data_IF_210299705418
#
_entry.id   IF_210299705418
#
_cell.length_a   1.000
_cell.length_b   1.000
_cell.length_c   1.000
_cell.angle_alpha   90.00
_cell.angle_beta   90.00
_cell.angle_gamma   90.00
#
_symmetry.space_group_name_H-M   'P 1'
#
loop_
_entity.id
_entity.type
_entity.pdbx_description
1 polymer ?
#
# COMPACT_ATOMS: atom_id res chain seq x y z
N UNK A 1 12.48 -16.60 -19.96
CA UNK A 1 11.48 -17.14 -20.79
C UNK A 1 10.03 -17.28 -20.36
N UNK A 2 8.99 -16.63 -20.79
CA UNK A 2 7.79 -16.59 -19.91
C UNK A 2 7.06 -17.96 -20.54
N UNK A 3 7.06 -18.58 -19.39
CA UNK A 3 5.62 -20.33 -20.42
C UNK A 3 4.53 -20.00 -20.27
N UNK A 4 3.99 -19.82 -22.36
CA UNK A 4 2.59 -19.92 -22.42
C UNK A 4 1.67 -20.28 -21.57
N UNK A 5 0.96 -20.17 -20.86
CA UNK A 5 -0.10 -21.10 -20.18
C UNK A 5 -0.53 -22.42 -20.50
N UNK A 6 -0.71 -23.43 -20.05
CA UNK A 6 -1.08 -25.22 -21.08
C UNK A 6 -1.92 -24.77 -22.02
N UNK A 7 -3.72 -24.10 -21.31
CA UNK A 7 -5.08 -24.06 -22.12
C UNK A 7 -4.80 -23.35 -23.24
N UNK A 8 -3.58 -21.98 -23.13
CA UNK A 8 -3.65 -20.97 -24.10
C UNK A 8 -2.59 -22.27 -25.44
N UNK A 9 -1.58 -22.86 -25.07
CA UNK A 9 -0.36 -23.11 -25.36
C UNK A 9 -1.33 -24.70 -26.43
N UNK A 10 -2.41 -25.09 -25.80
CA UNK A 10 -3.48 -26.35 -26.25
C UNK A 10 -3.96 -25.61 -27.20
N UNK A 11 -4.45 -24.29 -27.05
CA UNK A 11 -5.49 -23.44 -28.62
C UNK A 11 -4.66 -23.24 -29.14
N UNK A 12 -3.29 -22.41 -29.60
CA UNK A 12 -2.43 -22.48 -30.30
C UNK A 12 -2.17 -23.52 -31.30
N UNK A 13 -1.81 -25.00 -30.72
CA UNK A 13 -1.27 -26.47 -30.89
C UNK A 13 -2.79 -26.80 -31.71
N UNK A 14 -4.19 -26.56 -31.69
CA UNK A 14 -5.71 -27.08 -31.88
C UNK A 14 -5.56 -27.09 -33.23
N UNK A 15 -6.40 -27.48 -34.26
CA UNK A 15 -6.34 -27.46 -35.62
C UNK A 15 -7.56 -26.31 -35.57
N UNK A 16 -8.41 -26.11 -34.95
CA UNK A 16 -8.97 -24.60 -34.85
C UNK A 16 -8.09 -23.47 -35.07
N UNK A 17 -7.18 -23.76 -34.19
CA UNK A 17 -6.15 -22.54 -34.60
C UNK A 17 -5.30 -22.57 -35.78
N UNK A 18 -4.99 -23.79 -35.96
CA UNK A 18 -3.77 -24.00 -37.28
C UNK A 18 -4.91 -24.40 -38.61
N UNK A 19 -5.66 -24.78 -38.57
CA UNK A 19 -6.42 -24.81 -39.55
C UNK A 19 -7.65 -23.35 -40.00
N UNK A 20 -7.36 -22.68 -40.86
CA UNK A 20 -8.39 -21.53 -41.39
C UNK A 20 -9.55 -21.63 -41.98
N UNK A 21 -9.57 -22.64 -42.18
CA UNK A 21 -10.83 -24.05 -42.41
C UNK A 21 -11.94 -24.06 -41.86
N UNK A 22 -11.14 -24.31 -40.60
CA UNK A 22 -12.13 -24.90 -39.29
C UNK A 22 -13.17 -23.98 -38.82
N UNK A 23 -14.49 -24.05 -38.52
CA UNK A 23 -15.70 -23.46 -38.88
C UNK A 23 -15.10 -22.89 -37.07
N UNK A 24 -14.87 -22.93 -36.00
CA UNK A 24 -14.23 -22.44 -35.09
C UNK A 24 -13.05 -21.58 -34.78
N UNK A 25 -12.28 -21.43 -36.36
CA UNK A 25 -10.98 -20.63 -36.20
C UNK A 25 -11.29 -19.49 -35.69
N UNK A 26 -11.83 -18.33 -36.03
CA UNK A 26 -12.50 -17.45 -35.61
C UNK A 26 -12.26 -16.89 -34.37
N UNK A 27 -12.57 -17.75 -33.54
CA UNK A 27 -13.65 -17.96 -32.06
C UNK A 27 -12.33 -18.33 -31.41
N UNK A 28 -11.30 -19.23 -31.46
CA UNK A 28 -10.15 -19.65 -31.15
C UNK A 28 -8.88 -18.62 -31.24
N UNK A 29 -8.86 -18.04 -32.47
CA UNK A 29 -7.97 -17.37 -32.48
C UNK A 29 -8.26 -16.39 -32.22
N UNK A 30 -9.63 -15.16 -31.58
CA UNK A 30 -9.78 -14.40 -31.22
C UNK A 30 -9.56 -14.54 -29.44
N UNK A 31 -9.85 -15.76 -29.23
CA UNK A 31 -9.26 -16.21 -27.66
C UNK A 31 -7.45 -15.90 -27.82
N UNK A 32 -6.78 -16.47 -28.23
CA UNK A 32 -5.92 -16.20 -28.35
C UNK A 32 -5.17 -15.13 -28.73
N UNK A 33 -5.52 -14.34 -29.34
CA UNK A 33 -5.30 -12.67 -29.54
C UNK A 33 -5.69 -12.08 -28.17
N UNK A 34 -7.16 -12.48 -27.83
CA UNK A 34 -7.85 -11.28 -26.98
C UNK A 34 -6.58 -11.86 -25.84
N UNK A 35 -6.03 -13.20 -25.55
CA UNK A 35 -5.01 -13.27 -24.14
C UNK A 35 -3.59 -12.45 -24.64
N UNK A 36 -3.22 -12.39 -25.76
CA UNK A 36 -1.84 -11.48 -26.50
C UNK A 36 -2.14 -10.04 -25.78
N UNK A 37 -3.30 -9.40 -26.35
CA UNK A 37 -3.60 -8.35 -26.45
C UNK A 37 -3.66 -7.82 -24.89
N UNK A 38 -4.53 -8.71 -23.86
CA UNK A 38 -5.00 -8.22 -22.81
C UNK A 38 -3.14 -8.74 -21.65
N UNK A 39 -2.33 -9.57 -22.31
CA UNK A 39 -1.45 -9.69 -21.64
C UNK A 39 0.00 -8.73 -22.00
N UNK A 40 0.16 -8.21 -23.39
CA UNK A 40 1.02 -7.46 -23.96
C UNK A 40 0.64 -6.24 -24.65
N UNK A 41 -0.72 -5.56 -24.38
CA UNK A 41 -1.53 -5.05 -25.76
C UNK A 41 -1.84 -3.63 -25.46
N UNK A 42 -1.23 -2.78 -24.28
CA UNK A 42 -0.01 -1.46 -24.24
C UNK A 42 0.75 -1.59 -24.48
N UNK A 43 1.13 -0.44 -25.41
CA UNK A 43 2.78 -0.01 -25.30
C UNK A 43 2.24 1.58 -23.86
N UNK A 44 2.62 1.89 -23.12
CA UNK A 44 2.75 3.26 -21.86
C UNK A 44 4.44 4.02 -22.24
N UNK A 45 4.63 4.81 -21.66
CA UNK A 45 5.72 5.86 -21.72
C UNK A 45 6.18 5.84 -19.85
N UNK A 46 7.27 4.60 -19.73
CA UNK A 46 7.63 4.08 -18.45
C UNK A 46 8.20 6.03 -17.81
N UNK A 47 8.67 5.71 -16.43
CA UNK A 47 9.18 7.21 -15.86
C UNK A 47 10.69 7.36 -16.05
N UNK A 48 11.27 7.18 -17.32
CA UNK A 48 12.78 7.20 -18.11
C UNK A 48 12.35 8.04 -19.54
N UNK A 49 10.89 7.61 -19.76
CA UNK A 49 10.44 8.13 -20.87
C UNK A 49 10.38 7.36 -21.93
N UNK A 50 10.71 6.67 -21.61
CA UNK A 50 10.75 5.20 -22.74
C UNK A 50 9.16 4.42 -23.40
N UNK A 51 9.12 4.30 -24.41
CA UNK A 51 8.20 3.51 -24.74
C UNK A 51 8.55 1.72 -24.36
N UNK A 52 7.20 1.51 -23.62
CA UNK A 52 7.50 0.21 -22.80
C UNK A 52 6.29 -0.31 -23.39
N UNK A 53 6.60 -2.17 -23.27
CA UNK A 53 5.38 -2.96 -23.61
C UNK A 53 4.92 -2.99 -22.34
N UNK A 54 3.32 -3.46 -21.38
CA UNK A 54 3.25 -3.51 -20.48
C UNK A 54 2.43 -4.90 -20.70
N UNK A 55 2.77 -5.63 -19.14
CA UNK A 55 1.68 -6.71 -19.08
C UNK A 55 1.38 -6.93 -17.83
N UNK A 56 -0.13 -6.91 -17.53
CA UNK A 56 -0.43 -7.21 -16.34
C UNK A 56 0.11 -8.35 -15.83
N UNK A 57 0.21 -8.28 -14.20
CA UNK A 57 0.62 -9.26 -13.42
C UNK A 57 0.14 -8.50 -11.41
N UNK A 58 0.58 -9.94 -11.15
CA UNK A 58 0.33 -10.05 -9.73
C UNK A 58 1.88 -10.26 -8.90
N UNK A 59 1.70 -9.23 -7.78
CA UNK A 59 3.09 -8.89 -7.40
C UNK A 59 3.16 -10.12 -5.81
N UNK A 60 3.45 -10.82 -5.54
CA UNK A 60 3.21 -11.33 -4.08
C UNK A 60 4.17 -10.38 -2.86
N UNK A 61 3.69 -9.72 -2.17
CA UNK A 61 4.87 -8.96 -0.90
C UNK A 61 4.35 -9.80 0.53
N UNK A 62 5.52 -9.74 0.89
CA UNK A 62 5.44 -10.26 2.62
C UNK A 62 6.42 -9.28 2.91
N UNK A 63 6.29 -8.88 4.49
CA UNK A 63 7.03 -8.38 5.39
C UNK A 63 7.82 -9.56 6.01
N UNK A 64 8.97 -9.44 5.87
CA UNK A 64 10.25 -10.62 6.35
C UNK A 64 10.86 -10.10 7.89
N UNK A 65 9.62 -10.44 8.67
CA UNK A 65 9.93 -10.12 10.16
C UNK A 65 9.78 -11.71 10.98
N UNK A 66 9.69 -11.89 12.25
CA UNK A 66 9.21 -13.11 13.22
C UNK A 66 7.95 -13.07 13.52
N UNK A 67 7.40 -12.45 12.75
CA UNK A 67 5.41 -12.93 12.38
C UNK A 67 4.91 -12.91 10.81
N UNK A 68 5.63 -13.16 9.99
CA UNK A 68 5.35 -13.26 8.89
C UNK A 68 5.98 -15.08 8.87
N UNK A 69 5.02 -15.96 8.41
CA UNK A 69 5.07 -17.96 8.50
C UNK A 69 5.96 -17.85 7.22
N UNK A 70 6.59 -18.97 7.14
CA UNK A 70 7.57 -19.42 5.99
C UNK A 70 7.12 -19.54 4.91
N UNK A 71 5.87 -19.77 5.24
CA UNK A 71 4.92 -19.99 3.41
C UNK A 71 4.80 -18.98 2.58
N UNK A 72 4.48 -18.02 3.39
CA UNK A 72 4.27 -16.21 2.80
C UNK A 72 5.52 -15.71 2.43
N UNK A 73 6.35 -15.63 3.29
CA UNK A 73 7.97 -15.20 3.65
C UNK A 73 8.49 -15.95 1.73
N UNK A 74 8.04 -17.30 1.60
CA UNK A 74 8.84 -18.10 0.71
C UNK A 74 8.14 -17.28 -0.89
N UNK A 75 7.17 -17.01 -0.86
CA UNK A 75 6.55 -15.84 -2.25
C UNK A 75 6.71 -14.83 -2.04
N UNK A 76 7.81 -14.54 -1.64
CA UNK A 76 7.76 -12.23 -1.22
C UNK A 76 8.66 -11.92 -2.66
N UNK A 77 7.86 -11.33 -3.45
CA UNK A 77 8.39 -10.82 -4.75
C UNK A 77 8.84 -11.46 -6.05
N UNK A 78 7.41 -13.04 -5.57
CA UNK A 78 7.15 -13.40 -7.11
C UNK A 78 6.16 -12.76 -7.62
N UNK A 79 6.50 -13.06 -9.18
CA UNK A 79 5.45 -12.52 -10.00
C UNK A 79 4.46 -13.43 -10.49
N UNK A 80 3.21 -13.30 -10.33
CA UNK A 80 2.23 -14.12 -11.65
C UNK A 80 1.83 -13.37 -12.45
N UNK A 81 1.49 -13.89 -13.53
CA UNK A 81 0.60 -13.67 -14.58
C UNK A 81 -0.77 -14.12 -14.99
N UNK A 82 -0.89 -15.19 -14.21
CA UNK A 82 -2.44 -15.62 -13.78
C UNK A 82 -2.93 -15.60 -12.21
N UNK A 83 -4.22 -14.57 -11.98
CA UNK A 83 -4.49 -14.78 -10.67
C UNK A 83 -4.78 -16.11 -10.09
N UNK A 84 -5.51 -17.11 -11.03
CA UNK A 84 -5.52 -18.40 -10.53
C UNK A 84 -4.50 -19.24 -9.88
N UNK A 85 -3.15 -18.96 -10.69
CA UNK A 85 -1.93 -19.64 -10.03
C UNK A 85 -1.35 -18.76 -8.47
N UNK A 86 -2.14 -17.62 -7.85
CA UNK A 86 -1.63 -17.14 -7.16
C UNK A 86 -2.02 -18.54 -5.76
N UNK A 87 -1.11 -18.86 -5.26
CA UNK A 87 -1.40 -19.63 -3.74
C UNK A 87 -2.88 -19.15 -3.13
N UNK A 88 -4.07 -19.78 -3.25
CA UNK A 88 -5.24 -18.99 -2.65
C UNK A 88 -4.61 -18.66 -0.97
N UNK A 89 -5.03 -17.10 -1.27
CA UNK A 89 -4.38 -16.46 -0.15
C UNK A 89 -4.58 -16.75 1.60
N UNK A 90 -3.60 -17.42 1.51
CA UNK A 90 -3.68 -18.56 3.31
C UNK A 90 -4.33 -17.28 4.41
N UNK A 91 -5.25 -17.28 4.55
CA UNK A 91 -5.91 -16.87 5.50
C UNK A 91 -5.32 -17.24 6.61
N UNK A 92 -4.12 -17.03 7.07
CA UNK A 92 -3.32 -16.98 8.04
C UNK A 92 -3.79 -15.82 9.05
N UNK A 93 -4.63 -16.36 10.37
CA UNK A 93 -4.55 -14.74 11.58
C UNK A 93 -3.17 -14.05 10.93
N UNK A 94 -3.29 -13.12 10.80
CA UNK A 94 -1.75 -12.19 10.87
C UNK A 94 -0.85 -12.01 10.28
N UNK A 95 -1.00 -13.18 9.29
CA UNK A 95 0.50 -13.06 7.74
C UNK A 95 0.51 -11.39 7.05
N UNK A 96 1.94 -11.14 6.86
CA UNK A 96 1.63 -9.44 6.72
C UNK A 96 2.49 -10.13 5.17
N UNK A 97 1.55 -10.34 4.61
CA UNK A 97 1.14 -10.94 3.30
C UNK A 97 0.38 -9.96 2.03
N UNK A 98 0.55 -9.56 1.23
CA UNK A 98 -0.45 -8.91 0.29
C UNK A 98 -0.43 -9.19 -0.95
N UNK A 99 -0.68 -8.90 -2.16
CA UNK A 99 -1.27 -9.27 -3.59
C UNK A 99 -0.83 -7.78 -3.95
N UNK A 100 -0.20 -7.69 -4.98
CA UNK A 100 -0.34 -6.14 -5.32
C UNK A 100 -0.92 -6.84 -7.09
N UNK A 101 -1.90 -6.45 -7.60
CA UNK A 101 -2.22 -6.42 -9.00
C UNK A 101 -1.14 -4.96 -9.92
N UNK A 102 -0.58 -5.29 -10.79
CA UNK A 102 0.07 -4.00 -11.33
C UNK A 102 0.33 -4.57 -13.07
N UNK A 103 0.96 -3.37 -13.60
CA UNK A 103 1.42 -3.51 -14.82
C UNK A 103 3.11 -3.37 -14.97
N UNK A 104 4.06 -4.56 -15.26
CA UNK A 104 5.18 -4.99 -16.05
C UNK A 104 5.54 -4.94 -16.98
N UNK A 105 6.84 -3.82 -16.83
CA UNK A 105 7.44 -3.68 -18.67
C UNK A 105 8.31 -5.14 -18.92
N UNK A 106 8.97 -4.90 -19.93
CA UNK A 106 9.77 -6.29 -20.56
C UNK A 106 10.88 -6.64 -19.38
N UNK A 107 11.53 -5.54 -18.37
CA UNK A 107 12.31 -6.58 -17.28
C UNK A 107 11.98 -6.88 -16.12
N UNK A 108 10.51 -7.12 -15.87
CA UNK A 108 9.62 -7.45 -14.80
C UNK A 108 9.44 -6.03 -14.03
N UNK A 109 9.50 -4.79 -14.73
CA UNK A 109 9.73 -3.68 -13.32
C UNK A 109 7.93 -3.41 -13.49
N UNK A 110 7.76 -2.85 -11.97
CA UNK A 110 6.29 -2.23 -12.35
C UNK A 110 6.54 -0.70 -13.25
N UNK A 111 5.59 -0.14 -13.81
CA UNK A 111 5.15 0.87 -14.71
C UNK A 111 4.69 2.02 -14.67
N UNK A 112 3.49 1.76 -13.50
CA UNK A 112 2.58 2.77 -12.73
C UNK A 112 3.40 2.29 -10.90
N UNK A 113 3.70 3.91 -11.08
CA UNK A 113 4.13 4.35 -9.51
C UNK A 113 3.28 3.75 -8.21
N UNK A 114 3.88 2.88 -7.79
CA UNK A 114 2.87 1.93 -7.06
C UNK A 114 2.89 2.12 -5.72
N UNK A 115 3.77 3.51 -5.10
CA UNK A 115 4.08 3.96 -4.08
C UNK A 115 3.20 3.89 -3.01
N UNK A 116 1.94 4.36 -3.39
CA UNK A 116 0.73 4.62 -2.58
C UNK A 116 0.54 3.25 -1.93
N UNK A 117 -0.34 2.34 -3.38
CA UNK A 117 -0.37 1.00 -2.40
C UNK A 117 0.76 0.53 -1.85
N UNK A 118 2.10 0.77 -2.46
CA UNK A 118 3.20 -0.46 -0.99
C UNK A 118 2.77 0.63 0.36
N UNK A 119 2.64 1.64 0.15
CA UNK A 119 3.18 2.53 1.81
C UNK A 119 1.43 2.28 2.30
N UNK A 120 0.10 1.95 2.15
CA UNK A 120 -1.01 1.22 2.43
C UNK A 120 -0.69 -0.09 3.07
N UNK A 121 -0.36 -1.01 2.22
CA UNK A 121 -0.12 -2.59 2.15
C UNK A 121 0.73 -2.60 3.47
N UNK A 122 1.88 -2.05 3.41
CA UNK A 122 2.43 -1.79 4.79
C UNK A 122 1.87 -1.85 5.85
N UNK A 123 1.64 -0.66 6.17
CA UNK A 123 0.38 -0.33 7.25
C UNK A 123 -0.29 -1.40 7.10
N UNK A 124 -1.01 -1.74 6.57
CA UNK A 124 -2.60 -2.74 6.76
C UNK A 124 -2.05 -4.48 7.38
N UNK A 125 -0.65 -4.43 6.88
CA UNK A 125 -0.37 -5.26 7.32
C UNK A 125 0.69 -5.93 8.61
N UNK A 126 0.81 -3.99 9.30
CA UNK A 126 0.94 -4.06 11.13
C UNK A 126 -0.33 -4.19 11.75
N UNK A 127 -1.48 -4.03 10.46
CA UNK A 127 -2.77 -4.25 11.00
C UNK A 127 -3.62 -5.35 11.57
N UNK A 128 -4.10 -5.13 12.33
CA UNK A 128 -4.83 -6.69 12.98
C UNK A 128 -6.08 -6.86 11.96
N UNK A 129 -6.62 -8.05 12.04
CA UNK A 129 -8.27 -8.17 11.72
C UNK A 129 -9.41 -7.68 12.49
N UNK A 130 -10.55 -7.69 12.92
CA UNK A 130 -11.64 -7.42 13.56
C UNK A 130 -11.06 -7.36 15.44
N UNK A 131 -10.96 -6.47 15.64
CA UNK A 131 -11.20 -6.60 16.73
C UNK A 131 -12.19 -5.51 17.64
N UNK A 132 -12.93 -6.18 19.09
CA UNK A 132 -14.09 -5.58 19.46
C UNK A 132 -13.90 -6.05 20.87
N UNK A 133 -13.21 -5.39 21.77
CA UNK A 133 -13.01 -5.77 23.07
C UNK A 133 -12.24 -4.81 23.42
N UNK A 134 -13.15 -3.71 24.61
CA UNK A 134 -12.99 -2.67 25.62
C UNK A 134 -11.70 -2.56 26.49
N UNK A 135 -11.48 -3.57 26.61
CA UNK A 135 -10.31 -4.46 27.67
C UNK A 135 -9.07 -4.30 26.31
N UNK A 136 -8.84 -4.10 25.40
CA UNK A 136 -7.63 -4.64 24.48
C UNK A 136 -7.76 -3.08 23.69
N UNK A 137 -8.70 -2.62 23.22
CA UNK A 137 -8.91 -1.51 22.29
C UNK A 137 -10.18 -0.07 22.66
N UNK A 138 -9.58 0.82 22.22
CA UNK A 138 -11.08 1.70 22.99
C UNK A 138 -12.10 1.33 22.02
N UNK A 139 -12.26 1.32 20.55
CA UNK A 139 -13.56 0.85 19.69
C UNK A 139 -13.60 -0.14 18.79
N UNK A 140 -14.38 -0.62 18.31
CA UNK A 140 -14.36 -1.57 17.13
C UNK A 140 -13.46 -0.72 15.99
N UNK A 141 -12.63 -1.82 15.75
CA UNK A 141 -11.39 -1.47 14.73
C UNK A 141 -11.47 -2.73 13.82
N UNK A 142 -11.43 -2.62 12.75
CA UNK A 142 -11.26 -3.72 11.16
C UNK A 142 -10.25 -2.90 10.32
N UNK A 143 -9.03 -3.82 9.80
CA UNK A 143 -8.25 -3.56 8.85
C UNK A 143 -7.37 -1.89 9.93
N UNK A 144 -7.39 -1.50 11.07
CA UNK A 144 -6.77 -0.11 11.51
C UNK A 144 -8.03 0.58 11.55
N UNK A 145 -8.84 0.49 10.92
CA UNK A 145 -9.79 1.37 10.18
C UNK A 145 -11.41 1.11 11.87
N UNK A 146 -11.45 2.28 12.32
CA UNK A 146 -12.39 2.84 13.41
C UNK A 146 -13.74 3.09 12.71
N UNK A 147 -15.10 2.45 13.83
CA UNK A 147 -16.21 2.77 13.15
C UNK A 147 -16.36 4.42 12.90
N UNK A 148 -15.61 5.21 13.95
CA UNK A 148 -15.98 7.28 13.48
C UNK A 148 -15.42 7.33 12.19
N UNK A 149 -14.58 6.38 12.13
CA UNK A 149 -13.89 6.49 10.63
C UNK A 149 -14.62 6.06 9.39
N UNK A 150 -15.21 5.07 9.69
CA UNK A 150 -16.08 4.97 8.82
C UNK A 150 -17.30 5.52 8.40
N UNK A 151 -17.68 6.16 9.65
CA UNK A 151 -19.67 6.74 9.87
C UNK A 151 -19.05 7.93 8.68
N UNK A 152 -17.77 8.44 9.32
CA UNK A 152 -16.99 9.74 8.79
C UNK A 152 -16.87 9.58 7.02
N UNK A 153 -16.64 8.77 6.37
CA UNK A 153 -16.04 8.21 4.93
C UNK A 153 -17.35 7.76 4.55
N UNK A 154 -18.33 7.45 5.19
CA UNK A 154 -19.74 6.68 3.57
C UNK A 154 -20.48 8.81 4.30
N UNK A 155 -20.56 9.34 5.12
CA UNK A 155 -21.26 10.47 5.15
C UNK A 155 -20.31 11.54 3.77
N UNK A 156 -19.00 11.46 3.81
CA UNK A 156 -18.33 12.55 2.67
C UNK A 156 -18.38 11.76 1.80
N UNK A 157 -18.17 10.23 1.16
CA UNK A 157 -18.65 9.17 -0.27
C UNK A 157 -20.23 8.29 -0.04
N UNK A 158 -21.26 9.33 -0.13
CA UNK A 158 -21.74 8.30 -0.15
C UNK A 158 -22.31 7.62 -1.53
N UNK A 159 -21.46 7.79 -2.46
CA UNK A 159 -21.23 7.29 -3.85
C UNK A 159 -20.84 5.69 -3.67
N UNK A 160 -20.61 5.55 -2.92
CA UNK A 160 -19.22 4.07 -2.38
C UNK A 160 -20.39 3.20 -1.74
N UNK A 161 -21.37 3.25 -1.27
CA UNK A 161 -21.94 2.47 -0.36
C UNK A 161 -21.50 1.75 0.39
N UNK A 162 -20.66 2.14 1.27
CA UNK A 162 -19.76 0.65 2.21
C UNK A 162 -20.76 0.51 3.17
N UNK A 163 -20.33 -0.82 3.73
CA UNK A 163 -21.18 -0.83 5.50
C UNK A 163 -21.33 0.30 6.45
N UNK A 164 -22.18 -0.23 7.16
CA UNK A 164 -22.67 0.63 8.46
C UNK A 164 -21.77 0.53 9.48
N UNK A 165 -21.53 -0.74 9.25
CA UNK A 165 -20.68 -1.46 10.65
C UNK A 165 -18.88 -2.10 9.49
N UNK A 166 -18.22 -1.72 10.98
CA UNK A 166 -16.39 -1.38 10.69
C UNK A 166 -16.25 -3.32 10.54
N UNK A 167 -16.95 -4.02 11.08
CA UNK A 167 -16.70 -5.17 11.54
C UNK A 167 -16.99 -6.30 9.45
N UNK A 168 -18.16 -5.17 9.14
CA UNK A 168 -18.28 -6.09 7.63
C UNK A 168 -17.24 -5.33 6.78
N UNK A 169 -16.52 -4.41 6.56
CA UNK A 169 -15.58 -3.69 6.10
C UNK A 169 -14.79 -4.87 5.35
N UNK A 170 -14.68 -4.72 4.23
CA UNK A 170 -13.29 -5.05 3.21
C UNK A 170 -12.13 -4.88 3.33
N UNK A 171 -10.98 -5.32 3.08
CA UNK A 171 -9.72 -5.16 3.26
C UNK A 171 -9.48 -3.98 1.78
N UNK A 172 -10.08 -4.38 0.56
CA UNK A 172 -10.36 -3.05 -0.48
C UNK A 172 -10.63 -2.08 0.03
N UNK A 173 -12.14 -1.78 0.74
CA UNK A 173 -12.41 -0.89 1.22
C UNK A 173 -11.89 0.03 2.28
N UNK A 174 -11.43 -0.63 2.99
CA UNK A 174 -10.31 -0.26 3.78
C UNK A 174 -8.98 0.11 3.08
N UNK A 175 -8.25 -0.21 2.21
CA UNK A 175 -7.38 0.61 1.64
C UNK A 175 -7.65 1.32 0.61
N UNK A 176 -9.32 1.84 0.00
CA UNK A 176 -9.74 2.58 -0.38
C UNK A 176 -9.74 4.10 0.29
N UNK A 177 -10.29 3.88 1.82
CA UNK A 177 -10.24 4.69 2.66
C UNK A 177 -9.12 4.92 2.89
N UNK A 178 -8.13 4.20 3.51
CA UNK A 178 -6.58 4.76 3.27
C UNK A 178 -5.95 5.45 2.19
N UNK A 179 -6.34 5.15 0.99
CA UNK A 179 -5.98 5.98 0.14
C UNK A 179 -6.60 7.34 -0.41
N UNK A 180 -8.09 7.51 0.33
CA UNK A 180 -8.42 8.67 0.24
C UNK A 180 -7.89 9.71 0.99
N UNK A 181 -8.39 9.26 2.47
CA UNK A 181 -8.54 10.03 3.41
C UNK A 181 -6.99 10.82 4.57
N UNK A 182 -6.24 8.84 3.84
CA UNK A 182 -5.03 9.24 4.99
C UNK A 182 -3.71 9.62 3.95
N UNK A 183 -3.86 9.14 2.44
CA UNK A 183 -2.74 9.51 1.66
C UNK A 183 -3.29 10.50 0.56
N UNK A 184 -4.19 10.22 -0.20
CA UNK A 184 -4.39 11.68 -1.08
C UNK A 184 -4.71 13.04 -0.40
N UNK A 185 -5.58 13.18 0.50
CA UNK A 185 -6.22 14.10 1.34
C UNK A 185 -5.51 14.92 1.79
N UNK A 186 -4.00 14.02 1.99
CA UNK A 186 -2.84 14.77 3.27
C UNK A 186 -1.83 14.38 2.32
N UNK A 187 -1.61 14.76 1.29
CA UNK A 187 -0.86 15.16 0.27
C UNK A 187 0.76 14.47 0.82
N UNK A 188 0.34 13.21 1.06
CA UNK A 188 1.36 12.50 1.41
C UNK A 188 2.77 11.79 0.06
N UNK A 189 1.50 11.82 -1.14
CA UNK A 189 2.56 11.86 -2.46
C UNK A 189 3.18 12.57 -2.78
N UNK A 190 2.92 14.02 -2.20
CA UNK A 190 3.77 15.17 -2.42
C UNK A 190 5.14 15.10 -2.10
N UNK A 191 5.41 14.33 -1.10
CA UNK A 191 6.52 14.09 -0.41
C UNK A 191 7.59 13.23 -1.10
N UNK A 192 8.82 13.77 -1.27
CA UNK A 192 9.51 12.88 -2.54
C UNK A 192 10.27 12.01 -1.78
N UNK A 193 10.97 11.83 -0.65
CA UNK A 193 11.48 10.70 0.54
C UNK A 193 10.62 9.46 0.70
N UNK A 194 10.58 8.52 0.08
CA UNK A 194 9.79 7.55 0.75
C UNK A 194 9.56 7.03 2.13
N UNK A 195 10.74 6.88 2.43
CA UNK A 195 10.89 6.61 3.93
C UNK A 195 10.21 7.65 4.77
N UNK A 196 10.31 8.81 4.78
CA UNK A 196 9.15 10.20 5.07
C UNK A 196 8.12 9.65 5.13
N UNK A 197 7.84 9.75 3.53
CA UNK A 197 6.28 9.69 3.36
C UNK A 197 5.71 8.36 4.22
N UNK A 198 6.21 7.16 3.79
CA UNK A 198 5.72 5.94 4.93
C UNK A 198 5.69 6.50 5.92
N UNK A 199 6.83 6.84 6.90
CA UNK A 199 6.77 7.12 8.20
C UNK A 199 5.44 8.03 8.70
N UNK A 200 5.47 9.35 7.45
CA UNK A 200 4.20 9.76 8.26
C UNK A 200 3.07 9.02 8.05
N UNK A 201 2.92 8.83 7.15
CA UNK A 201 1.18 7.81 6.96
C UNK A 201 1.15 6.85 7.95
N UNK A 202 2.13 6.03 8.26
CA UNK A 202 1.78 5.72 9.63
C UNK A 202 1.83 5.73 10.51
N UNK A 203 2.56 7.05 11.28
CA UNK A 203 1.91 7.87 12.07
C UNK A 203 0.43 8.44 11.93
N UNK A 204 -0.19 8.98 10.79
CA UNK A 204 -1.62 9.49 10.23
C UNK A 204 -2.23 8.37 10.89
N UNK A 205 -1.86 6.96 10.81
CA UNK A 205 -2.99 5.81 10.96
C UNK A 205 -2.92 5.52 12.51
N UNK A 206 -1.88 5.51 13.40
CA UNK A 206 -1.67 5.28 14.55
C UNK A 206 -2.15 6.53 15.69
N UNK A 207 -1.97 7.53 15.00
CA UNK A 207 -2.66 8.94 15.22
C UNK A 207 -3.12 10.03 14.55
N UNK A 208 -4.44 11.01 15.27
CA UNK A 208 -4.86 11.81 14.17
C UNK A 208 -3.85 12.48 13.60
N UNK A 209 -3.53 12.93 12.43
CA UNK A 209 -2.76 14.29 11.44
C UNK A 209 -2.76 15.61 11.71
N UNK A 210 -3.32 16.06 13.05
CA UNK A 210 -3.00 17.01 13.87
C UNK A 210 -1.99 16.97 14.42
N UNK A 211 -1.97 16.29 15.07
CA UNK A 211 -0.63 15.47 16.13
C UNK A 211 0.46 15.59 15.06
N UNK A 212 0.36 14.74 14.03
CA UNK A 212 1.58 14.46 13.43
C UNK A 212 2.10 15.40 12.74
N UNK A 213 1.40 16.23 11.97
CA UNK A 213 1.48 17.84 11.41
C UNK A 213 2.27 18.45 12.49
N UNK A 214 2.08 18.94 13.86
CA UNK A 214 3.02 19.29 15.04
C UNK A 214 4.11 18.76 14.45
N UNK A 215 3.93 17.34 15.03
CA UNK A 215 5.21 16.88 16.06
C UNK A 215 6.32 16.81 14.46
N UNK A 216 5.88 16.63 13.32
CA UNK A 216 6.49 17.00 12.13
C UNK A 216 7.31 18.48 11.69
N UNK A 217 6.36 19.55 11.77
CA UNK A 217 7.03 21.06 11.77
C UNK A 217 7.51 21.39 13.18
N UNK A 218 7.81 20.47 14.35
CA UNK A 218 8.82 20.76 15.63
C UNK A 218 10.23 20.33 15.02
N UNK A 219 10.25 18.93 14.57
CA UNK A 219 11.14 18.28 14.05
C UNK A 219 12.02 19.04 13.28
N UNK A 220 11.16 19.03 12.07
CA UNK A 220 11.54 20.42 10.91
C UNK A 220 12.27 22.11 11.81
N UNK A 221 11.95 22.57 12.55
CA UNK A 221 12.51 23.53 13.43
C UNK A 221 13.60 23.46 13.97
N UNK A 222 13.52 22.24 14.47
CA UNK A 222 14.49 21.80 15.26
C UNK A 222 15.93 21.06 14.63
N UNK A 223 15.61 20.35 13.83
CA UNK A 223 16.71 19.60 13.30
C UNK A 223 16.88 20.41 12.10
N UNK A 224 16.40 20.95 11.34
CA UNK A 224 16.59 21.53 9.69
C UNK A 224 16.10 22.97 9.40
N UNK A 225 16.80 23.68 10.96
CA UNK A 225 16.38 25.21 11.18
C UNK A 225 15.05 26.06 9.98
N UNK A 226 13.76 25.06 9.63
CA UNK A 226 12.79 25.32 9.05
C UNK A 226 12.24 26.45 9.01
N UNK A 227 11.93 26.86 9.97
CA UNK A 227 11.12 28.18 10.51
C UNK A 227 10.09 28.51 10.43
N UNK A 228 9.16 27.07 9.91
CA UNK A 228 7.65 26.81 10.10
C UNK A 228 6.83 27.50 11.17
N UNK A 229 5.82 27.64 11.07
CA UNK A 229 4.98 28.02 12.16
C UNK A 229 4.49 27.00 12.08
N UNK A 230 4.47 26.64 13.61
CA UNK A 230 3.68 25.32 13.97
C UNK A 230 1.71 25.61 14.16
N UNK A 231 1.32 24.69 13.27
CA UNK A 231 0.11 24.94 12.72
C UNK A 231 -0.54 23.58 12.54
N UNK A 232 0.18 22.58 12.89
CA UNK A 232 -0.22 20.92 12.58
C UNK A 232 -0.98 20.72 10.86
N UNK A 233 -0.76 21.65 10.34
CA UNK A 233 -1.22 21.67 8.47
C UNK A 233 0.49 20.76 7.97
N UNK A 234 -0.13 19.76 7.67
CA UNK A 234 0.89 19.20 6.10
C UNK A 234 0.60 19.77 4.93
N UNK A 235 1.01 21.59 4.80
CA UNK A 235 0.77 22.01 3.37
C UNK A 235 1.99 22.38 3.03
N UNK A 236 1.42 23.26 1.94
CA UNK A 236 2.86 23.45 0.81
C UNK A 236 4.44 23.43 1.53
N UNK A 237 4.30 24.69 2.19
CA UNK A 237 5.85 24.72 3.25
C UNK A 237 6.25 24.08 4.08
N UNK A 238 5.46 22.77 4.42
CA UNK A 238 5.92 21.45 5.39
C UNK A 238 6.50 20.29 4.67
N UNK A 239 5.62 20.50 3.39
CA UNK A 239 6.02 19.71 2.46
C UNK A 239 7.59 20.06 1.38
N UNK A 240 7.85 21.62 1.30
CA UNK A 240 8.90 22.13 1.03
C UNK A 240 9.70 21.56 1.96
N UNK A 241 9.98 21.76 3.12
CA UNK A 241 10.77 21.49 3.90
C UNK A 241 11.18 20.21 3.92
N UNK A 242 10.14 19.41 3.97
CA UNK A 242 10.40 18.01 4.15
C UNK A 242 11.20 17.43 2.61
N UNK A 243 11.04 18.01 1.57
CA UNK A 243 11.36 17.52 0.38
C UNK A 243 12.75 18.09 0.04
N UNK A 244 13.31 19.37 0.83
CA UNK A 244 14.69 19.88 0.82
C UNK A 244 15.69 19.63 1.82
N UNK A 245 15.15 18.49 2.75
CA UNK A 245 16.24 17.99 3.47
C UNK A 245 17.17 16.50 2.59
N UNK A 246 18.57 17.35 2.69
CA UNK A 246 19.79 16.97 2.36
C UNK A 246 19.89 15.55 2.32
N UNK A 247 19.85 14.39 1.59
CA UNK A 247 20.07 13.11 1.42
C UNK A 247 20.99 12.61 2.37
N UNK A 248 22.57 13.54 2.74
CA UNK A 248 22.95 12.82 3.90
C UNK A 248 22.46 13.34 5.21
N UNK A 249 21.40 14.03 5.33
CA UNK A 249 20.70 14.14 6.22
C UNK A 249 19.38 13.45 6.39
N UNK A 250 18.30 12.69 5.75
CA UNK A 250 17.82 11.98 6.32
C UNK A 250 17.69 10.85 7.24
N UNK A 251 18.38 10.54 7.43
CA UNK A 251 18.61 9.41 8.64
C UNK A 251 18.78 10.31 9.84
N UNK A 252 19.63 11.54 10.18
CA UNK A 252 19.71 12.26 10.73
C UNK A 252 18.04 12.51 11.57
N UNK A 253 17.30 13.24 10.38
CA UNK A 253 15.74 13.52 10.57
C UNK A 253 14.83 12.53 10.98
N UNK A 254 14.70 10.85 10.34
CA UNK A 254 14.32 9.84 10.60
C UNK A 254 14.35 9.60 12.54
N UNK A 255 15.70 9.63 12.61
CA UNK A 255 16.13 9.61 14.49
C UNK A 255 15.35 10.95 14.96
N UNK A 256 15.31 12.08 14.68
CA UNK A 256 15.30 13.18 15.67
C UNK A 256 13.54 12.66 15.28
N UNK A 257 13.20 12.54 14.27
CA UNK A 257 11.49 12.24 14.20
C UNK A 257 10.99 11.54 14.82
N UNK A 258 11.48 10.64 15.14
CA UNK A 258 11.04 9.20 16.01
C UNK A 258 11.17 9.71 17.33
N UNK A 259 12.46 10.19 17.82
CA UNK A 259 12.50 10.52 18.90
C UNK A 259 11.37 11.52 19.86
N UNK A 260 11.32 12.40 19.10
CA UNK A 260 9.81 13.54 19.09
C UNK A 260 8.84 13.05 19.07
N UNK A 261 8.31 12.03 18.51
CA UNK A 261 7.53 10.95 18.16
C UNK A 261 7.20 10.58 19.66
N UNK A 262 8.26 9.87 19.74
CA UNK A 262 8.14 9.05 21.43
C UNK A 262 7.77 9.80 22.37
N UNK A 263 8.40 11.00 22.73
CA UNK A 263 8.28 11.74 23.88
C UNK A 263 6.68 12.18 23.53
N UNK A 264 6.18 12.41 22.53
CA UNK A 264 4.56 13.16 22.33
C UNK A 264 3.87 11.80 22.95
N UNK A 265 4.31 10.40 22.15
CA UNK A 265 3.49 9.92 22.47
C UNK A 265 3.42 8.78 24.54
N UNK A 266 4.92 9.41 24.80
CA UNK A 266 4.94 9.11 26.56
C UNK A 266 3.91 9.90 27.20
N UNK A 267 3.61 11.62 26.78
CA UNK A 267 2.47 12.44 27.57
C UNK A 267 1.38 11.69 27.03
N UNK A 268 0.47 10.86 26.68
CA UNK A 268 -0.71 10.16 26.39
C UNK A 268 -1.19 9.68 27.80
N UNK A 269 -2.20 9.57 27.98
CA UNK A 269 -3.12 8.56 29.08
C UNK A 269 -2.82 7.35 28.61
N UNK A 270 -2.91 6.58 27.39
CA UNK A 270 -2.41 5.25 27.21
C UNK A 270 -1.37 5.14 27.17
N UNK A 271 -0.43 5.73 27.36
CA UNK A 271 1.65 5.25 27.18
C UNK A 271 1.25 3.95 28.51
N UNK A 272 0.71 3.71 29.69
CA UNK A 272 1.53 2.42 30.76
C UNK A 272 1.01 1.22 29.97
N UNK A 273 -0.31 1.86 29.48
CA UNK A 273 -0.48 0.23 28.60
C UNK A 273 -0.24 -0.06 27.28
N UNK A 274 0.02 0.54 26.38
CA UNK A 274 0.29 0.19 24.81
C UNK A 274 1.63 1.17 24.52
N UNK A 275 2.37 1.79 25.37
CA UNK A 275 3.62 2.41 25.31
C UNK A 275 4.75 1.74 24.71
N UNK A 276 4.71 0.39 24.43
CA UNK A 276 5.54 -0.52 24.42
C UNK A 276 5.81 -0.87 22.63
N UNK A 277 3.93 -1.01 22.46
CA UNK A 277 3.41 -1.11 21.16
C UNK A 277 3.69 -0.12 20.13
N UNK A 278 3.81 0.98 20.82
CA UNK A 278 3.84 2.46 19.70
C UNK A 278 5.23 2.52 19.86
N UNK A 279 6.16 2.24 20.22
CA UNK A 279 7.73 2.34 20.78
C UNK A 279 8.07 1.38 19.90
N UNK A 280 8.01 0.34 19.80
CA UNK A 280 8.20 -0.87 18.72
C UNK A 280 7.69 -0.25 17.12
N UNK A 281 6.79 -0.03 16.86
CA UNK A 281 6.00 0.49 15.61
C UNK A 281 6.61 2.27 15.63
N UNK A 282 7.26 2.59 15.97
CA UNK A 282 8.20 3.72 15.92
C UNK A 282 9.28 3.83 15.54
N UNK A 283 9.96 3.12 16.10
CA UNK A 283 10.94 2.36 16.29
C UNK A 283 11.03 1.92 14.39
N UNK A 284 10.57 1.63 13.87
CA UNK A 284 10.76 1.04 12.57
C UNK A 284 10.68 1.62 11.46
N UNK A 285 10.84 2.85 11.52
CA UNK A 285 10.82 4.46 10.42
C UNK A 285 12.13 4.30 10.26
#
# INVERSE_FOLDING_TARGET
MNKIPTNILNLMQSDAYTNSTNPNHATVAKQVQSYFENKYGNSTIDATGRNVTVRKAWIWHAVIDDRTCEDCASFSDTIYEDRDEIPKNPHHDNCRCWIEETELDDNDKPVIDNRKQDIIHKTMAEEGGYVDNPNIIDQPTNSGITQPTLDKYNTDHPEFNFPDNVKDLTGEQAQQIYGEDYYDERRIGEIENERIAAAIFDMGVMSNFNNVGKTIQETLNDSMDANLKIDSKIGDKTIDALNNIPNDKVDDFMQDLKENRIEYLQGLSGWDKYGDGWTSRTNRY
#
